data_IF_233784793540
#
_entry.id   IF_233784793540
#
_cell.length_a   1.000
_cell.length_b   1.000
_cell.length_c   1.000
_cell.angle_alpha   90.00
_cell.angle_beta   90.00
_cell.angle_gamma   90.00
#
_symmetry.space_group_name_H-M   'P 1'
#
loop_
_entity.id
_entity.type
_entity.pdbx_description
1 polymer ?
#
# COMPACT_ATOMS: atom_id res chain seq x y z
N UNK A 1 -20.55 -9.34 11.23
CA UNK A 1 -19.06 -8.92 10.48
C UNK A 1 -18.35 -10.68 9.77
N UNK A 2 -18.12 -11.34 11.11
CA UNK A 2 -17.58 -12.82 10.53
C UNK A 2 -18.20 -13.41 9.64
N UNK A 3 -19.21 -13.86 9.80
CA UNK A 3 -20.13 -14.30 8.76
C UNK A 3 -20.47 -14.10 7.32
N UNK A 4 -20.48 -11.93 7.32
CA UNK A 4 -20.11 -11.82 5.97
C UNK A 4 -18.67 -11.76 5.25
N UNK A 5 -17.89 -11.73 5.77
CA UNK A 5 -16.51 -12.13 5.35
C UNK A 5 -16.16 -13.31 4.68
N UNK A 6 -16.95 -14.71 5.36
CA UNK A 6 -16.64 -16.24 5.37
C UNK A 6 -17.44 -16.12 3.59
N UNK A 7 -18.67 -15.34 3.16
CA UNK A 7 -19.50 -15.49 2.61
C UNK A 7 -18.69 -14.42 0.71
N UNK A 8 -17.80 -13.82 1.44
CA UNK A 8 -17.07 -12.53 0.27
C UNK A 8 -16.05 -13.04 -0.55
N UNK A 9 -15.83 -13.12 -1.31
CA UNK A 9 -14.63 -13.60 -2.20
C UNK A 9 -13.55 -13.12 -1.77
N UNK A 10 -12.08 -14.08 -1.51
CA UNK A 10 -11.33 -13.34 -0.57
C UNK A 10 -10.70 -11.95 -1.11
N UNK A 11 -10.83 -11.65 -2.45
CA UNK A 11 -10.02 -10.31 -2.96
C UNK A 11 -10.96 -9.03 -2.23
N UNK A 12 -12.61 -9.49 -2.26
CA UNK A 12 -13.62 -8.75 -2.24
C UNK A 12 -13.92 -7.95 -0.72
N UNK A 13 -13.48 -9.13 -0.06
CA UNK A 13 -13.12 -8.73 1.43
C UNK A 13 -12.17 -7.43 1.94
N UNK A 14 -11.04 -7.28 1.08
CA UNK A 14 -10.76 -5.98 0.98
C UNK A 14 -11.44 -4.52 0.80
N UNK A 15 -12.36 -4.73 -0.16
CA UNK A 15 -13.09 -3.49 -0.13
C UNK A 15 -13.84 -3.06 0.63
N UNK A 16 -14.47 -3.98 1.69
CA UNK A 16 -15.33 -3.99 2.43
C UNK A 16 -13.94 -3.37 3.64
N UNK A 17 -12.89 -3.24 3.45
CA UNK A 17 -12.20 -2.72 4.73
C UNK A 17 -12.07 -1.56 4.50
N UNK A 18 -11.79 -1.62 2.77
CA UNK A 18 -11.73 0.08 2.38
C UNK A 18 -12.96 0.89 2.53
N UNK A 19 -14.27 -0.04 2.17
CA UNK A 19 -14.89 1.22 2.45
C UNK A 19 -15.08 2.01 3.90
N UNK A 20 -14.63 1.10 4.63
CA UNK A 20 -14.17 1.93 6.23
C UNK A 20 -13.69 2.82 6.67
N UNK A 21 -12.11 2.40 5.83
CA UNK A 21 -10.63 3.09 6.42
C UNK A 21 -10.13 4.19 4.74
N UNK A 22 -11.32 4.05 3.99
CA UNK A 22 -10.45 4.94 2.44
C UNK A 22 -10.89 5.96 2.75
N UNK A 23 -10.43 7.19 1.52
CA UNK A 23 -10.87 8.36 1.59
C UNK A 23 -10.84 9.46 2.43
N UNK A 24 -10.48 9.38 3.44
CA UNK A 24 -10.07 10.22 4.42
C UNK A 24 -8.31 10.38 5.00
N UNK A 25 -7.58 11.46 4.79
CA UNK A 25 -6.46 11.58 5.47
C UNK A 25 -6.34 11.13 6.50
N UNK A 26 -7.60 11.93 7.96
CA UNK A 26 -7.40 11.49 9.10
C UNK A 26 -6.89 10.09 9.54
N UNK A 27 -7.85 9.44 8.55
CA UNK A 27 -7.77 7.70 9.08
C UNK A 27 -7.01 7.28 8.53
N UNK A 28 -6.60 6.84 7.05
CA UNK A 28 -4.98 7.07 6.98
C UNK A 28 -3.99 6.86 7.81
N UNK A 29 -3.62 8.08 8.34
CA UNK A 29 -2.58 8.63 9.45
C UNK A 29 -3.01 7.62 10.63
N UNK A 30 -4.16 7.70 11.39
CA UNK A 30 -4.23 6.98 12.23
C UNK A 30 -4.04 5.80 11.73
N UNK A 31 -4.42 4.88 10.76
CA UNK A 31 -4.07 3.40 10.61
C UNK A 31 -2.79 3.51 10.63
N UNK A 32 -1.95 4.11 9.87
CA UNK A 32 -0.46 4.13 10.01
C UNK A 32 0.10 4.30 11.27
N UNK A 33 -0.24 4.80 12.06
CA UNK A 33 0.40 4.77 13.67
C UNK A 33 -0.27 3.84 14.10
N UNK A 34 -1.47 3.28 13.96
CA UNK A 34 -1.81 1.92 14.73
C UNK A 34 -0.96 0.89 14.36
N UNK A 35 -0.73 1.10 13.11
CA UNK A 35 0.04 -0.14 12.15
C UNK A 35 1.78 -0.29 13.22
N UNK A 36 2.13 0.77 13.34
CA UNK A 36 3.58 1.16 13.96
C UNK A 36 3.07 0.55 15.47
N UNK A 37 2.59 0.78 16.47
CA UNK A 37 2.00 0.45 18.15
C UNK A 37 2.24 -1.15 17.61
N UNK A 38 1.20 -1.54 16.84
CA UNK A 38 0.85 -3.14 16.89
C UNK A 38 1.97 -4.00 16.63
N UNK A 39 3.50 -3.69 15.42
CA UNK A 39 4.40 -3.90 15.34
C UNK A 39 5.44 -3.99 16.30
N UNK A 40 5.46 -2.58 17.03
CA UNK A 40 6.27 -2.65 18.53
C UNK A 40 6.11 -3.45 19.39
N UNK A 41 4.94 -3.59 19.64
CA UNK A 41 4.65 -4.62 20.60
C UNK A 41 4.56 -6.16 19.97
N UNK A 42 5.08 -6.27 19.00
CA UNK A 42 5.24 -7.70 18.26
C UNK A 42 7.26 -7.77 18.11
N UNK A 43 7.72 -6.80 18.97
CA UNK A 43 9.25 -6.92 18.90
C UNK A 43 9.50 -6.33 17.35
N UNK A 44 8.72 -5.69 16.50
CA UNK A 44 9.51 -5.72 15.54
C UNK A 44 10.40 -4.30 15.29
N UNK A 45 11.39 -4.24 14.77
CA UNK A 45 12.54 -3.47 14.94
C UNK A 45 12.80 -2.37 13.40
N UNK A 46 12.21 -3.06 12.44
CA UNK A 46 12.28 -3.06 11.14
C UNK A 46 11.15 -3.87 10.57
N UNK A 47 10.16 -2.49 9.50
CA UNK A 47 9.33 -2.75 8.86
C UNK A 47 9.24 -2.12 7.33
N UNK A 48 8.87 -2.46 6.33
CA UNK A 48 8.22 -2.42 5.29
C UNK A 48 6.39 -2.19 5.15
N UNK A 49 5.40 -1.08 5.23
CA UNK A 49 4.25 -1.67 5.45
C UNK A 49 3.94 -1.37 3.44
N UNK A 50 3.19 -2.08 2.97
CA UNK A 50 2.88 -2.34 2.16
C UNK A 50 1.44 -2.25 1.46
N UNK A 51 0.57 -1.34 1.06
CA UNK A 51 -0.67 -0.97 0.24
C UNK A 51 -0.92 -0.41 -0.72
N UNK A 52 -2.26 -0.40 -1.49
CA UNK A 52 -2.67 0.06 -2.20
C UNK A 52 -3.04 1.38 -2.29
N UNK A 53 -2.57 2.78 -2.55
CA UNK A 53 -2.89 3.51 -2.56
C UNK A 53 -4.10 4.29 -3.40
N UNK A 54 -4.65 3.56 -4.22
CA UNK A 54 -5.59 3.76 -5.41
C UNK A 54 -7.06 3.75 -4.55
N UNK A 55 -6.83 2.29 -3.77
CA UNK A 55 -8.21 1.62 -3.42
C UNK A 55 -8.28 2.54 -1.85
N UNK A 56 -7.18 2.86 -1.23
CA UNK A 56 -7.13 3.78 -0.09
C UNK A 56 -8.08 5.22 -0.12
N UNK A 57 -7.75 5.72 -1.09
CA UNK A 57 -8.11 7.24 -1.88
C UNK A 57 -9.65 7.39 -1.43
N UNK A 58 -10.28 6.49 -1.26
CA UNK A 58 -12.03 6.25 -1.64
C UNK A 58 -12.98 5.70 -0.76
N UNK A 59 -13.75 5.84 -0.16
CA UNK A 59 -14.86 5.08 0.66
C UNK A 59 -16.32 5.51 -0.43
N UNK A 60 -16.95 4.46 -0.71
CA UNK A 60 -18.22 4.90 -1.68
C UNK A 60 -18.95 4.70 0.15
N UNK A 61 -18.96 4.07 1.14
CA UNK A 61 -19.64 3.99 2.46
C UNK A 61 -19.90 5.61 3.21
N UNK A 62 -18.19 6.67 3.42
CA UNK A 62 -17.98 7.75 3.72
C UNK A 62 -18.36 8.47 2.87
N UNK A 63 -18.94 8.00 1.36
CA UNK A 63 -19.11 9.30 0.03
C UNK A 63 -18.02 10.11 0.03
N UNK A 64 -16.54 9.78 0.41
CA UNK A 64 -15.35 10.56 0.50
C UNK A 64 -14.09 10.27 -0.46
N UNK A 65 -13.53 10.92 -1.26
CA UNK A 65 -11.90 10.42 -1.57
C UNK A 65 -10.94 11.42 -1.49
N UNK A 66 -9.83 11.16 -1.43
CA UNK A 66 -8.62 12.47 -1.52
C UNK A 66 -7.96 11.92 -2.36
N UNK A 67 -6.61 12.25 -3.05
CA UNK A 67 -5.59 11.95 -4.02
C UNK A 67 -4.93 10.52 -3.10
N UNK A 68 -4.54 10.15 -4.46
CA UNK A 68 -3.15 9.03 -4.24
C UNK A 68 -2.26 9.95 -3.46
N UNK A 69 -1.59 10.51 -3.89
CA UNK A 69 -0.51 11.41 -3.16
C UNK A 69 -0.91 12.01 -1.40
N UNK A 70 -2.18 12.35 -1.31
CA UNK A 70 -2.44 12.32 -0.24
C UNK A 70 -2.71 11.70 1.13
N UNK A 71 -2.73 10.43 0.36
CA UNK A 71 -2.52 9.00 1.11
C UNK A 71 -1.36 8.71 1.21
N UNK A 72 -0.68 9.17 0.22
CA UNK A 72 0.76 8.10 0.68
C UNK A 72 1.80 9.70 1.79
N UNK A 73 0.88 10.97 1.75
CA UNK A 73 1.93 11.57 2.67
C UNK A 73 0.93 11.39 4.12
N UNK A 74 -0.51 10.93 4.31
CA UNK A 74 -1.27 10.48 4.94
C UNK A 74 -0.54 9.67 6.16
N UNK A 75 -0.39 8.57 5.26
CA UNK A 75 -0.06 7.24 5.83
C UNK A 75 1.36 7.71 6.77
N UNK A 76 2.47 8.18 5.65
CA UNK A 76 3.80 8.65 6.25
C UNK A 76 4.04 9.60 7.61
N UNK A 77 2.71 10.21 7.42
CA UNK A 77 2.27 11.47 8.85
C UNK A 77 2.45 10.43 10.02
N UNK A 78 1.47 9.31 9.48
CA UNK A 78 1.01 8.53 10.65
C UNK A 78 2.15 7.30 11.65
N UNK A 79 2.34 6.86 10.31
CA UNK A 79 3.87 6.49 10.42
C UNK A 79 5.29 7.21 11.09
N UNK A 80 5.45 8.39 11.74
CA UNK A 80 6.60 9.12 11.61
C UNK A 80 5.80 9.26 13.22
N UNK A 81 4.42 10.10 13.50
CA UNK A 81 3.56 9.78 14.64
C UNK A 81 3.84 8.72 15.73
N UNK A 82 3.43 7.37 14.85
CA UNK A 82 3.94 6.33 15.52
C UNK A 82 5.28 5.72 15.76
N UNK A 83 6.78 5.86 15.06
CA UNK A 83 8.04 5.86 15.63
C UNK A 83 8.10 6.46 16.56
N UNK A 84 7.41 7.86 16.63
CA UNK A 84 7.99 8.70 18.13
C UNK A 84 7.57 8.48 19.22
N UNK A 85 6.44 7.15 19.41
CA UNK A 85 6.18 6.65 20.37
C UNK A 85 7.02 5.49 20.50
N UNK A 86 7.75 4.30 20.11
CA UNK A 86 8.65 3.69 19.91
C UNK A 86 9.74 3.47 18.97
N UNK A 87 10.78 4.37 20.45
CA UNK A 87 12.52 4.66 19.86
C UNK A 87 13.22 3.67 19.26
N UNK A 88 13.95 3.86 17.87
CA UNK A 88 14.45 2.80 17.48
C UNK A 88 13.68 1.83 16.59
N UNK A 89 12.48 1.78 16.12
CA UNK A 89 11.61 1.46 15.20
C UNK A 89 11.99 2.36 14.04
N UNK A 90 12.18 1.45 12.90
CA UNK A 90 11.84 2.16 11.71
C UNK A 90 11.00 1.69 10.96
N UNK A 91 10.23 2.29 9.85
CA UNK A 91 9.62 1.95 9.00
C UNK A 91 9.53 2.66 7.78
N UNK A 92 9.03 1.67 6.62
CA UNK A 92 8.93 2.56 5.26
C UNK A 92 7.87 2.11 4.50
N UNK A 93 7.41 2.51 3.51
CA UNK A 93 6.27 2.64 2.22
C UNK A 93 7.18 1.49 1.28
N UNK A 94 5.75 0.39 0.96
CA UNK A 94 5.90 0.12 -0.45
C UNK A 94 4.51 0.44 -1.30
N UNK A 95 5.08 0.97 -2.28
CA UNK A 95 2.91 1.37 -2.95
C UNK A 95 2.55 -0.11 -3.55
N UNK A 96 1.82 -0.57 -3.51
CA UNK A 96 1.30 -1.62 -4.18
C UNK A 96 0.59 -1.08 -5.74
N UNK A 97 1.08 -2.10 -6.90
CA UNK A 97 -0.05 -1.95 -7.77
C UNK A 97 -0.49 -3.29 -7.89
N UNK A 98 -1.73 -3.30 -8.44
CA UNK A 98 -3.10 -3.91 -8.05
C UNK A 98 -2.90 -5.03 -9.82
N UNK A 99 -3.05 -5.98 -9.43
CA UNK A 99 -3.32 -7.23 -10.74
C UNK A 99 -5.05 -6.57 -10.71
N UNK A 100 -5.28 -7.09 -12.56
CA UNK A 100 -6.21 -6.65 -12.24
C UNK A 100 -6.89 -5.33 -12.89
N UNK A 101 -5.74 -4.29 -12.39
CA UNK A 101 -5.40 -3.02 -13.31
C UNK A 101 -5.08 -2.50 -14.37
N UNK A 102 -5.24 -1.95 -15.67
CA UNK A 102 -4.15 -1.73 -16.92
C UNK A 102 -2.65 -1.50 -16.17
N UNK A 103 -1.85 -1.82 -17.13
CA UNK A 103 -0.37 -1.67 -16.96
C UNK A 103 -0.40 -0.59 -16.43
N UNK A 104 -1.22 0.97 -17.63
CA UNK A 104 -0.76 2.18 -17.21
C UNK A 104 -1.33 2.35 -15.91
N UNK A 105 -1.95 1.96 -15.12
CA UNK A 105 -2.35 1.97 -13.39
C UNK A 105 -0.97 1.74 -13.37
N UNK A 106 -0.23 0.61 -12.91
CA UNK A 106 0.80 0.38 -12.35
C UNK A 106 2.32 1.63 -13.06
N UNK A 107 2.18 2.20 -13.94
CA UNK A 107 3.39 2.92 -14.67
C UNK A 107 3.13 4.05 -13.66
N UNK A 108 2.12 4.59 -13.58
CA UNK A 108 1.49 5.86 -13.28
C UNK A 108 1.77 5.31 -11.73
N UNK A 109 1.49 4.39 -10.59
CA UNK A 109 1.93 3.95 -9.21
C UNK A 109 3.28 4.19 -8.99
N UNK A 110 4.06 3.84 -10.17
CA UNK A 110 5.42 3.84 -10.33
C UNK A 110 5.91 5.09 -10.33
N UNK A 111 5.46 6.02 -10.62
CA UNK A 111 5.56 7.39 -10.81
C UNK A 111 5.90 7.98 -9.77
N UNK A 112 3.99 7.85 -8.79
CA UNK A 112 3.88 8.65 -7.49
C UNK A 112 5.16 8.03 -7.04
N UNK A 113 5.34 6.32 -6.90
CA UNK A 113 6.38 6.17 -5.98
C UNK A 113 7.58 6.64 -6.03
N UNK A 114 8.47 6.67 -7.31
CA UNK A 114 9.36 8.04 -7.65
C UNK A 114 9.12 9.64 -6.98
N UNK A 115 8.28 10.11 -7.02
CA UNK A 115 7.66 11.37 -6.96
C UNK A 115 7.85 11.42 -5.05
N UNK A 116 7.31 10.73 -4.49
CA UNK A 116 7.33 10.45 -3.16
C UNK A 116 8.62 9.56 -2.74
N UNK A 117 9.31 8.92 -3.54
CA UNK A 117 10.42 8.59 -2.83
C UNK A 117 11.22 9.20 -2.01
N UNK A 118 11.60 8.87 -0.62
CA UNK A 118 12.69 9.16 0.40
C UNK A 118 13.59 8.09 1.07
N UNK A 119 14.56 8.78 1.60
CA UNK A 119 15.44 7.53 2.64
C UNK A 119 15.15 7.48 3.83
N UNK A 120 14.15 9.04 3.94
CA UNK A 120 13.91 9.50 6.05
C UNK A 120 12.67 7.86 6.06
N UNK A 121 12.70 7.72 7.81
CA UNK A 121 11.92 7.48 8.14
C UNK A 121 10.39 7.39 7.70
N UNK A 122 9.35 6.95 7.47
CA UNK A 122 8.19 6.74 6.61
C UNK A 122 7.64 6.82 5.39
N UNK A 123 8.82 7.28 4.72
CA UNK A 123 9.39 7.45 3.27
C UNK A 123 8.80 6.13 2.34
N UNK A 124 8.76 6.68 1.03
CA UNK A 124 8.37 5.50 -0.12
C UNK A 124 9.80 4.93 -0.52
N UNK A 125 10.19 3.12 -0.31
CA UNK A 125 11.71 2.87 -0.73
C UNK A 125 11.29 2.15 -1.62
N UNK A 126 9.77 2.06 -2.01
CA UNK A 126 9.76 1.04 -3.74
C UNK A 126 8.51 0.17 -3.56
N UNK A 127 8.26 -0.07 -4.68
CA UNK A 127 6.92 -0.50 -5.70
C UNK A 127 6.61 -1.87 -5.95
N UNK A 128 5.46 -2.43 -4.88
CA UNK A 128 5.07 -4.16 -5.07
C UNK A 128 4.48 -4.05 -6.25
N UNK A 129 3.66 -5.44 -7.05
CA UNK A 129 2.81 -5.70 -7.70
C UNK A 129 1.87 -7.14 -6.88
N UNK A 130 0.95 -7.26 -6.43
CA UNK A 130 -0.29 -7.90 -5.65
C UNK A 130 -1.86 -7.93 -6.12
N UNK A 131 -2.25 -8.51 -5.51
CA UNK A 131 -3.69 -8.65 -6.18
C UNK A 131 -3.78 -10.31 -6.50
N UNK A 132 -4.63 -10.53 -7.65
CA UNK A 132 -5.37 -11.53 -8.02
C UNK A 132 -4.15 -12.60 -9.09
N UNK A 133 -2.96 -13.21 -9.03
CA UNK A 133 -2.20 -14.12 -9.89
C UNK A 133 -3.00 -14.69 -10.57
N UNK A 134 -3.69 -15.62 -10.17
CA UNK A 134 -4.52 -16.99 -10.62
C UNK A 134 -4.95 -15.83 -12.20
N UNK A 135 -5.76 -15.27 -12.14
CA UNK A 135 -6.79 -14.74 -12.95
C UNK A 135 -5.60 -13.43 -13.96
N UNK A 136 -4.87 -13.06 -13.38
CA UNK A 136 -4.18 -11.79 -13.86
C UNK A 136 -2.55 -12.49 -13.85
N UNK A 137 -2.04 -12.75 -14.42
CA UNK A 137 -0.51 -12.94 -14.84
C UNK A 137 0.45 -12.55 -14.42
N UNK A 138 1.63 -12.06 -14.19
CA UNK A 138 2.95 -11.25 -14.29
C UNK A 138 2.99 -10.77 -15.15
N UNK A 139 2.80 -11.75 -16.50
CA UNK A 139 3.91 -10.90 -17.58
C UNK A 139 2.89 -9.66 -18.11
N UNK A 140 1.34 -9.36 -17.87
CA UNK A 140 1.31 -7.97 -17.89
C UNK A 140 1.84 -6.78 -17.49
N UNK A 141 2.25 -6.87 -16.45
CA UNK A 141 3.32 -5.94 -15.49
C UNK A 141 4.58 -5.62 -15.44
N UNK A 142 5.21 -6.84 -16.52
CA UNK A 142 6.71 -6.98 -16.76
C UNK A 142 7.26 -5.65 -16.88
N UNK A 143 6.53 -4.63 -18.08
CA UNK A 143 7.15 -3.58 -18.52
C UNK A 143 7.18 -2.80 -17.28
N UNK A 144 6.33 -2.59 -16.65
CA UNK A 144 6.22 -1.58 -15.67
C UNK A 144 6.91 -1.74 -14.90
N UNK A 145 7.39 -2.91 -14.24
CA UNK A 145 8.30 -2.97 -13.10
C UNK A 145 9.87 -3.06 -13.45
N UNK A 146 10.00 -3.12 -14.79
CA UNK A 146 11.24 -3.32 -15.33
C UNK A 146 11.38 -1.31 -15.63
N UNK A 147 10.13 -1.09 -16.36
CA UNK A 147 10.65 0.56 -15.93
C UNK A 147 10.93 1.43 -14.37
N UNK A 148 9.97 0.51 -13.84
CA UNK A 148 10.37 1.06 -12.32
C UNK A 148 12.03 1.34 -11.52
N UNK A 149 12.23 -0.44 -12.00
CA UNK A 149 13.64 -0.35 -11.58
C UNK A 149 14.77 -0.11 -12.73
N UNK A 150 14.78 0.24 -13.51
CA UNK A 150 15.93 0.78 -15.00
C UNK A 150 15.69 1.94 -15.01
N UNK A 151 14.21 2.77 -14.88
CA UNK A 151 14.76 4.26 -15.90
C UNK A 151 13.85 5.31 -14.42
N UNK A 152 13.19 4.67 -13.21
CA UNK A 152 12.99 5.37 -12.27
C UNK A 152 13.49 5.25 -10.61
N UNK A 153 14.64 3.95 -10.84
CA UNK A 153 15.54 3.42 -10.41
C UNK A 153 14.84 3.32 -9.18
N UNK A 154 13.52 2.86 -8.67
CA UNK A 154 12.94 2.21 -7.63
C UNK A 154 13.24 0.85 -7.37
N UNK A 155 13.37 0.07 -5.99
CA UNK A 155 13.23 -0.50 -5.47
C UNK A 155 12.26 -1.72 -5.93
N UNK A 156 11.96 -2.90 -6.12
CA UNK A 156 10.75 -3.80 -6.69
C UNK A 156 10.74 -4.41 -6.06
N UNK A 157 9.09 -5.10 -5.27
CA UNK A 157 8.95 -6.41 -5.31
C UNK A 157 8.11 -6.85 -6.11
N UNK A 158 7.66 -8.40 -5.85
CA UNK A 158 6.39 -9.25 -6.75
C UNK A 158 5.92 -9.95 -5.76
N UNK A 159 4.79 -10.15 -5.43
CA UNK A 159 3.91 -11.74 -4.83
C UNK A 159 4.18 -12.48 -6.66
N UNK A 160 4.58 -13.53 -5.77
CA UNK A 160 4.95 -14.80 -7.05
C UNK A 160 4.83 -16.18 -6.41
N UNK A 161 4.04 -16.90 -7.62
CA UNK A 161 3.82 -18.31 -6.80
C UNK A 161 3.00 -18.98 -5.72
N UNK A 162 2.03 -17.33 -5.91
CA UNK A 162 1.20 -18.08 -4.56
C UNK A 162 0.09 -19.05 -4.90
N UNK A 163 -0.57 -18.97 -5.60
CA UNK A 163 -1.79 -19.54 -6.04
C UNK A 163 -1.75 -20.43 -7.65
N UNK A 164 -0.39 -20.70 -7.90
CA UNK A 164 -0.68 -21.76 -8.70
C UNK A 164 -1.09 -23.14 -8.71
#
# INVERSE_FOLDING_TARGET
VSELLKRTPPWQRFDLVNEVIGGSSEVAALVAERFVDFQADNGVFYTEVRYDPVRLARSGLANSSISQLEVVQAVQRGLVAGMQRHGGMQVHQLLCAMRGQPATACLALAQLAAATRSPEHGGVVGLDLAGDERDFPNGAYVKCLRHAKTVLGLNTTVHAGENT
#
